data_IF_804492544778
#
_entry.id   IF_804492544778
#
_cell.length_a   1.000
_cell.length_b   1.000
_cell.length_c   1.000
_cell.angle_alpha   90.00
_cell.angle_beta   90.00
_cell.angle_gamma   90.00
#
_symmetry.space_group_name_H-M   'P 1'
#
loop_
_entity.id
_entity.type
_entity.pdbx_description
1 polymer ?
#
# COMPACT_ATOMS: atom_id res chain seq x y z
N UNK A 1 5.81 -42.39 -35.88
CA UNK A 1 6.52 -41.65 -34.78
C UNK A 1 6.27 -39.92 -34.53
N UNK A 2 6.01 -39.35 -35.98
CA UNK A 2 5.30 -37.93 -35.76
C UNK A 2 4.22 -37.73 -35.47
N UNK A 3 3.18 -37.93 -35.00
CA UNK A 3 2.02 -37.62 -34.81
C UNK A 3 2.06 -37.52 -33.21
N UNK A 4 2.60 -38.40 -32.53
CA UNK A 4 2.85 -38.42 -31.07
C UNK A 4 3.11 -37.31 -30.83
N UNK A 5 5.08 -37.10 -31.15
CA UNK A 5 5.65 -36.18 -30.97
C UNK A 5 5.06 -34.23 -31.20
N UNK A 6 4.41 -34.47 -32.23
CA UNK A 6 3.39 -32.94 -32.56
C UNK A 6 2.11 -32.86 -31.42
N UNK A 7 1.83 -34.09 -31.43
CA UNK A 7 0.66 -33.96 -30.12
C UNK A 7 0.91 -33.24 -28.81
N UNK A 8 2.02 -33.93 -28.25
CA UNK A 8 2.90 -33.36 -27.29
C UNK A 8 3.52 -31.90 -26.86
N UNK A 9 3.84 -31.76 -28.21
CA UNK A 9 4.28 -30.12 -28.49
C UNK A 9 3.22 -29.35 -28.64
N UNK A 10 2.05 -29.61 -29.09
CA UNK A 10 0.83 -28.50 -28.94
C UNK A 10 0.42 -29.01 -27.36
N UNK A 11 0.42 -29.90 -26.99
CA UNK A 11 -0.08 -29.83 -25.36
C UNK A 11 0.78 -28.84 -24.64
N UNK A 12 2.30 -28.98 -24.66
CA UNK A 12 3.30 -27.88 -23.93
C UNK A 12 3.12 -26.87 -23.84
N UNK A 13 3.14 -26.38 -25.68
CA UNK A 13 2.76 -24.89 -26.30
C UNK A 13 1.28 -24.45 -25.41
N UNK A 14 0.48 -25.33 -25.68
CA UNK A 14 -1.66 -24.77 -24.72
C UNK A 14 -0.62 -24.45 -23.45
N UNK A 15 -0.17 -25.64 -22.69
CA UNK A 15 0.20 -25.33 -21.17
C UNK A 15 1.11 -24.13 -20.69
N UNK A 16 1.88 -23.90 -22.27
CA UNK A 16 2.80 -22.08 -21.64
C UNK A 16 2.01 -21.33 -21.86
N UNK A 17 0.90 -21.27 -22.86
CA UNK A 17 -0.17 -19.95 -23.15
C UNK A 17 -0.86 -19.83 -21.97
N UNK A 18 -1.38 -21.06 -21.26
CA UNK A 18 -2.28 -20.77 -20.02
C UNK A 18 -1.72 -20.00 -18.97
N UNK A 19 -0.56 -20.18 -18.82
CA UNK A 19 0.04 -20.32 -17.69
C UNK A 19 0.87 -19.07 -18.03
N UNK A 20 0.89 -18.63 -19.07
CA UNK A 20 1.33 -16.70 -19.80
C UNK A 20 0.15 -15.94 -19.07
N UNK A 21 -0.95 -16.06 -19.94
CA UNK A 21 -1.66 -15.59 -19.29
C UNK A 21 -2.33 -15.42 -18.20
N UNK A 22 -2.11 -16.60 -17.40
CA UNK A 22 -2.38 -17.02 -16.10
C UNK A 22 -1.86 -15.87 -15.00
N UNK A 23 -0.22 -15.87 -15.77
CA UNK A 23 0.90 -15.10 -14.89
C UNK A 23 0.68 -13.36 -15.28
N UNK A 24 0.10 -12.76 -16.29
CA UNK A 24 -0.05 -11.62 -16.07
C UNK A 24 -1.40 -10.86 -15.60
N UNK A 25 -2.47 -11.94 -15.72
CA UNK A 25 -3.63 -11.69 -15.03
C UNK A 25 -3.44 -11.61 -13.31
N UNK A 26 -2.90 -12.55 -12.78
CA UNK A 26 -2.81 -12.37 -11.48
C UNK A 26 -1.54 -11.11 -11.29
N UNK A 27 -0.31 -11.03 -11.87
CA UNK A 27 0.44 -9.69 -11.97
C UNK A 27 -0.24 -8.51 -11.74
N UNK A 28 -1.17 -8.25 -12.74
CA UNK A 28 -1.85 -6.91 -13.10
C UNK A 28 -2.83 -6.67 -11.68
N UNK A 29 -3.52 -7.46 -11.32
CA UNK A 29 -4.60 -8.24 -9.89
C UNK A 29 -3.69 -7.33 -8.62
N UNK A 30 -2.32 -7.97 -8.57
CA UNK A 30 -1.52 -7.30 -7.47
C UNK A 30 -1.46 -5.88 -7.45
N UNK A 31 -1.08 -5.72 -8.86
CA UNK A 31 -0.50 -4.18 -9.19
C UNK A 31 -1.60 -3.25 -8.98
N UNK A 32 -2.87 -3.72 -9.60
CA UNK A 32 -4.05 -2.89 -9.00
C UNK A 32 -4.35 -2.63 -7.89
N UNK A 33 -4.26 -3.57 -6.77
CA UNK A 33 -4.29 -3.40 -5.59
C UNK A 33 -3.50 -2.68 -5.15
N UNK A 34 -2.20 -3.32 -4.95
CA UNK A 34 -0.66 -2.05 -4.79
C UNK A 34 -1.12 -0.93 -5.00
N UNK A 35 -1.18 -0.56 -6.53
CA UNK A 35 -1.66 1.00 -6.45
C UNK A 35 -2.54 1.26 -5.67
N UNK A 36 -3.76 0.95 -5.32
CA UNK A 36 -4.76 1.63 -4.52
C UNK A 36 -4.10 2.03 -2.74
N UNK A 37 -3.59 1.04 -2.72
CA UNK A 37 -3.13 0.98 -1.60
C UNK A 37 -1.88 2.32 -1.15
N UNK A 38 -1.28 2.50 -2.37
CA UNK A 38 -0.39 3.75 -2.50
C UNK A 38 -1.41 5.39 -2.71
N UNK A 39 -2.15 5.18 -3.68
CA UNK A 39 -3.60 6.25 -3.73
C UNK A 39 -4.00 6.72 -2.48
N UNK A 40 -4.54 5.33 -1.95
CA UNK A 40 -5.26 6.12 -0.61
C UNK A 40 -3.96 6.33 0.69
N UNK A 41 -2.93 6.14 0.86
CA UNK A 41 -1.55 6.65 1.16
C UNK A 41 -1.45 7.86 1.11
N UNK A 42 -1.15 8.24 -0.48
CA UNK A 42 -0.30 9.71 -0.77
C UNK A 42 -1.91 10.48 -1.00
N UNK A 43 -2.92 10.07 -0.68
CA UNK A 43 -4.21 11.19 -0.29
C UNK A 43 -3.95 11.67 1.15
N UNK A 44 -3.72 10.68 2.22
CA UNK A 44 -3.26 11.24 3.58
C UNK A 44 -2.03 12.17 3.32
N UNK A 45 -0.72 11.75 3.13
CA UNK A 45 0.34 12.53 3.10
C UNK A 45 0.06 14.34 2.47
N UNK A 46 -0.93 14.30 1.36
CA UNK A 46 -1.40 15.22 0.81
C UNK A 46 -1.92 16.28 1.91
N UNK A 47 -3.09 15.63 2.67
CA UNK A 47 -3.10 16.52 3.94
C UNK A 47 -2.72 16.93 5.15
N UNK A 48 -1.04 16.57 5.07
CA UNK A 48 -0.35 16.42 6.07
C UNK A 48 -0.33 18.48 6.26
N UNK A 49 -0.12 19.12 5.00
CA UNK A 49 0.23 20.31 4.72
C UNK A 49 -0.83 20.89 5.79
N UNK A 50 -1.75 21.06 5.43
CA UNK A 50 -3.53 21.32 5.56
C UNK A 50 -3.59 21.51 7.36
N UNK A 51 -2.99 20.02 8.02
CA UNK A 51 -3.02 19.59 9.65
C UNK A 51 -2.34 20.99 9.86
N UNK A 52 -0.96 21.18 10.04
CA UNK A 52 0.16 21.84 9.89
C UNK A 52 -0.60 23.04 10.46
N UNK A 53 -0.94 23.87 8.85
CA UNK A 53 -1.67 25.41 8.72
C UNK A 53 -2.36 25.50 9.76
N UNK A 54 -3.72 24.67 9.98
CA UNK A 54 -4.88 25.12 10.86
C UNK A 54 -4.20 24.65 12.24
N UNK A 55 -3.24 24.23 12.55
CA UNK A 55 -2.77 23.40 14.23
C UNK A 55 -2.00 24.82 14.58
N UNK A 56 -1.00 25.43 13.76
CA UNK A 56 0.22 26.54 13.55
C UNK A 56 -0.34 27.81 14.25
N UNK A 57 -1.53 28.48 14.62
CA UNK A 57 -1.68 29.83 15.12
C UNK A 57 -2.07 29.26 16.48
N UNK A 58 -2.63 27.98 17.10
CA UNK A 58 -2.61 27.40 18.13
C UNK A 58 -1.33 26.91 18.88
N UNK A 59 -0.50 26.55 18.48
CA UNK A 59 0.65 26.05 19.05
C UNK A 59 1.98 27.35 18.97
N UNK A 60 2.39 27.36 20.01
CA UNK A 60 3.41 28.24 20.65
C UNK A 60 5.30 27.61 20.35
N UNK A 61 5.35 26.31 20.77
CA UNK A 61 6.46 26.27 20.02
C UNK A 61 6.44 25.19 18.52
N UNK A 62 5.89 25.48 17.58
CA UNK A 62 6.28 25.14 16.25
C UNK A 62 6.94 24.06 16.07
N UNK A 63 8.12 24.28 16.23
CA UNK A 63 9.57 23.10 15.69
C UNK A 63 9.45 21.80 16.82
N UNK A 64 8.57 21.85 18.11
CA UNK A 64 8.76 20.80 19.09
C UNK A 64 7.29 20.01 18.46
N UNK A 65 6.11 20.60 17.89
CA UNK A 65 5.20 20.09 17.51
C UNK A 65 4.96 19.50 16.01
N UNK A 66 5.88 20.45 15.38
CA UNK A 66 5.73 19.90 13.43
C UNK A 66 6.52 19.35 12.67
N UNK A 67 8.08 19.42 13.21
CA UNK A 67 9.36 19.42 12.65
C UNK A 67 9.32 17.76 12.22
N UNK A 68 9.01 16.94 13.22
CA UNK A 68 8.77 15.36 13.16
C UNK A 68 7.81 15.53 11.78
N UNK A 69 6.94 15.56 11.51
CA UNK A 69 5.51 15.67 10.90
C UNK A 69 5.77 16.69 9.41
N UNK A 70 6.32 17.34 9.20
CA UNK A 70 6.95 17.81 8.07
C UNK A 70 8.26 17.06 7.47
N UNK A 71 9.26 16.43 8.38
CA UNK A 71 10.19 15.70 7.93
C UNK A 71 9.69 14.38 7.33
N UNK A 72 8.75 13.65 8.07
CA UNK A 72 7.89 12.70 7.40
C UNK A 72 7.34 12.57 5.60
N UNK A 73 6.42 14.43 5.96
CA UNK A 73 5.64 13.99 4.33
C UNK A 73 6.96 14.52 3.67
N UNK A 74 8.76 14.71 3.78
CA UNK A 74 8.97 15.49 2.95
C UNK A 74 9.90 13.45 2.21
N UNK A 75 9.39 13.09 3.36
CA UNK A 75 10.34 11.46 2.82
C UNK A 75 9.29 11.14 2.39
N UNK A 76 7.99 11.06 3.04
CA UNK A 76 6.85 10.50 1.81
C UNK A 76 6.58 10.94 0.25
N UNK A 77 7.17 12.51 -0.06
CA UNK A 77 6.85 12.57 -1.23
C UNK A 77 7.92 12.53 -1.75
N UNK A 78 9.61 12.36 -1.51
CA UNK A 78 10.62 12.31 -2.27
C UNK A 78 10.65 10.68 -2.41
N UNK A 79 10.56 9.67 -1.83
CA UNK A 79 10.51 8.33 -1.28
C UNK A 79 9.45 7.66 -2.83
N UNK A 80 10.13 6.99 -3.57
CA UNK A 80 9.50 5.57 -4.71
C UNK A 80 9.23 4.62 -3.36
N UNK A 81 7.89 4.35 -3.14
CA UNK A 81 7.61 2.73 -2.07
C UNK A 81 7.71 1.79 -3.25
N UNK A 82 8.72 1.34 -2.70
CA UNK A 82 9.17 -0.16 -3.81
C UNK A 82 8.28 -1.41 -2.99
N UNK A 83 7.51 -0.96 -2.03
CA UNK A 83 6.87 -2.19 -1.67
C UNK A 83 5.49 -1.82 -0.64
N UNK A 84 4.82 -2.47 -0.13
CA UNK A 84 3.56 -2.10 1.02
C UNK A 84 4.05 -2.62 2.03
N UNK A 85 5.03 -3.17 2.62
CA UNK A 85 5.53 -3.66 3.73
C UNK A 85 6.41 -2.18 4.13
N UNK A 86 6.79 -1.45 3.42
CA UNK A 86 8.04 -0.58 3.58
C UNK A 86 6.41 1.18 3.73
N UNK A 87 5.77 0.87 2.93
CA UNK A 87 4.97 1.98 2.77
C UNK A 87 4.13 2.53 4.28
N UNK A 88 3.72 0.69 4.37
CA UNK A 88 3.28 0.66 5.74
C UNK A 88 3.84 1.15 7.47
N UNK A 89 4.84 1.03 7.18
CA UNK A 89 6.28 1.22 8.18
C UNK A 89 6.02 2.56 8.70
N UNK A 90 5.74 3.26 6.77
CA UNK A 90 6.46 4.40 7.32
C UNK A 90 4.85 5.39 7.18
N UNK A 91 3.76 4.86 7.15
CA UNK A 91 2.96 5.02 7.91
C UNK A 91 1.89 5.00 9.27
N UNK A 92 3.19 3.83 9.38
CA UNK A 92 2.88 3.78 11.53
C UNK A 92 3.26 5.27 12.07
N UNK A 93 4.69 5.76 11.46
CA UNK A 93 5.18 6.68 11.87
C UNK A 93 4.67 7.94 11.61
N UNK A 94 4.01 8.09 10.63
CA UNK A 94 3.18 9.00 10.27
C UNK A 94 1.56 9.20 11.25
N UNK A 95 1.37 8.13 11.39
CA UNK A 95 -0.03 7.49 11.95
C UNK A 95 0.26 8.24 13.64
N UNK A 96 1.53 7.81 14.15
CA UNK A 96 1.69 7.92 15.74
C UNK A 96 1.77 9.72 15.60
N UNK A 97 2.42 10.36 14.78
CA UNK A 97 2.66 11.97 14.54
C UNK A 97 0.93 12.42 14.78
N UNK A 98 -0.25 11.51 13.81
CA UNK A 98 -1.20 12.35 14.13
C UNK A 98 -2.05 12.34 14.90
N UNK A 99 -1.33 11.06 15.87
CA UNK A 99 -2.15 10.93 17.38
C UNK A 99 -1.55 11.76 18.48
N UNK A 100 -0.04 12.20 18.24
CA UNK A 100 0.23 13.28 19.11
C UNK A 100 -0.43 14.55 18.71
N UNK A 101 -0.58 15.13 17.43
CA UNK A 101 -1.20 16.23 17.25
C UNK A 101 -2.56 16.45 17.09
N UNK A 102 -3.54 15.45 17.56
CA UNK A 102 -4.74 15.11 17.92
C UNK A 102 -4.91 14.53 19.08
N UNK A 103 -3.79 14.75 20.22
CA UNK A 103 -3.66 14.91 21.32
C UNK A 103 -3.64 16.30 21.70
N UNK A 104 -2.52 17.18 21.25
CA UNK A 104 -2.32 19.03 21.60
C UNK A 104 -3.29 19.19 21.18
N UNK A 105 -3.99 18.79 19.85
CA UNK A 105 -5.55 19.58 19.64
C UNK A 105 -6.68 19.28 20.90
N UNK A 106 -6.55 18.16 21.38
CA UNK A 106 -7.45 18.05 22.99
C UNK A 106 -7.53 19.20 23.62
N UNK A 107 -6.28 20.09 23.69
CA UNK A 107 -6.07 20.89 24.84
C UNK A 107 -6.12 22.43 24.59
N UNK A 108 -6.62 22.46 23.41
CA UNK A 108 -7.10 23.95 22.16
C UNK A 108 -8.68 23.56 22.29
N UNK A 109 -9.55 24.15 22.92
CA UNK A 109 -10.66 24.19 22.79
C UNK A 109 -11.31 25.29 21.49
N UNK A 110 -10.56 26.39 21.02
CA UNK A 110 -10.91 26.77 19.26
C UNK A 110 -10.77 26.00 18.57
N UNK A 111 -9.65 25.07 17.99
CA UNK A 111 -9.76 23.94 17.39
C UNK A 111 -10.50 23.09 17.46
N UNK A 112 -10.69 22.38 18.28
CA UNK A 112 -12.16 21.73 18.76
C UNK A 112 -13.37 22.19 17.88
N UNK A 113 -13.38 22.86 17.82
CA UNK A 113 -14.94 24.12 17.04
C UNK A 113 -14.52 24.69 16.16
N UNK A 114 -13.48 24.16 15.11
CA UNK A 114 -12.86 24.73 13.76
C UNK A 114 -13.82 23.64 12.81
N UNK A 115 -14.37 23.98 12.07
CA UNK A 115 -15.00 23.05 11.06
C UNK A 115 -13.96 22.65 10.20
N UNK A 116 -12.73 23.25 9.43
CA UNK A 116 -12.01 22.74 8.95
C UNK A 116 -11.19 21.40 9.23
N UNK A 117 -10.35 22.10 10.60
CA UNK A 117 -9.93 21.02 11.37
C UNK A 117 -10.26 19.55 11.99
N UNK A 118 -12.17 19.64 12.46
CA UNK A 118 -12.84 18.17 12.13
C UNK A 118 -12.43 17.69 10.89
N UNK A 119 -12.71 18.48 10.29
CA UNK A 119 -12.88 18.10 8.88
C UNK A 119 -11.75 16.81 8.19
N UNK A 120 -10.52 17.54 8.31
CA UNK A 120 -9.78 16.75 8.55
C UNK A 120 -9.11 15.67 9.04
N UNK A 121 -9.46 16.10 10.19
CA UNK A 121 -9.65 14.70 11.54
C UNK A 121 -10.51 13.86 10.78
N UNK A 122 -11.77 14.12 10.64
CA UNK A 122 -12.32 13.24 10.32
C UNK A 122 -12.01 11.82 8.84
N UNK A 123 -11.34 12.97 8.17
CA UNK A 123 -10.78 12.11 6.56
C UNK A 123 -9.69 11.45 7.20
N UNK A 124 -8.48 11.81 8.10
CA UNK A 124 -7.53 11.13 8.32
C UNK A 124 -8.32 9.52 9.04
N UNK A 125 -9.17 9.53 10.03
CA UNK A 125 -10.01 8.70 10.28
C UNK A 125 -10.61 7.72 9.31
N UNK A 126 -10.98 8.40 8.38
CA UNK A 126 -11.68 7.52 7.07
C UNK A 126 -10.57 6.52 6.36
N UNK A 127 -9.48 7.37 5.91
CA UNK A 127 -7.96 6.92 5.87
C UNK A 127 -7.75 5.72 6.37
N UNK A 128 -7.71 5.69 7.88
CA UNK A 128 -7.37 4.28 8.22
C UNK A 128 -8.16 3.49 8.26
N UNK A 129 -9.63 3.68 8.29
CA UNK A 129 -11.00 2.59 7.93
C UNK A 129 -10.55 1.99 6.47
N UNK A 130 -9.94 2.84 5.25
CA UNK A 130 -10.39 2.17 3.73
C UNK A 130 -9.14 1.51 4.16
N UNK A 131 -7.75 1.99 4.52
CA UNK A 131 -6.49 1.13 4.49
C UNK A 131 -7.01 -0.43 5.07
N UNK A 132 -7.35 -0.40 6.68
CA UNK A 132 -7.80 -1.64 7.09
C UNK A 132 -8.53 -2.12 6.44
N UNK A 133 -9.71 -2.13 5.63
CA UNK A 133 -10.68 -2.52 4.39
C UNK A 133 -9.00 -3.26 3.00
N UNK A 134 -8.45 -2.16 2.85
CA UNK A 134 -7.77 -2.83 1.74
C UNK A 134 -6.51 -3.97 1.65
N UNK A 135 -6.08 -3.85 2.89
CA UNK A 135 -4.69 -4.94 2.96
C UNK A 135 -5.15 -6.23 2.64
N UNK A 136 -6.44 -6.80 3.41
CA UNK A 136 -7.02 -7.96 3.53
C UNK A 136 -7.22 -8.57 2.25
N UNK A 137 -8.07 -7.39 1.16
CA UNK A 137 -7.61 -7.73 0.03
C UNK A 137 -6.52 -8.25 -1.13
N UNK A 138 -5.87 -6.78 -0.77
CA UNK A 138 -4.17 -6.78 -1.42
C UNK A 138 -3.32 -8.35 -0.75
N UNK A 139 -3.68 -8.96 0.37
CA UNK A 139 -3.00 -10.21 0.91
C UNK A 139 -3.61 -11.28 -0.04
N UNK A 140 -5.08 -11.33 -0.33
CA UNK A 140 -5.80 -12.46 -0.86
C UNK A 140 -5.21 -12.72 -2.53
N UNK A 141 -4.94 -11.02 -3.18
CA UNK A 141 -4.21 -11.70 -4.13
C UNK A 141 -2.97 -12.08 -3.74
N UNK A 142 -2.15 -11.76 -2.86
CA UNK A 142 -0.65 -11.95 -2.88
C UNK A 142 -0.61 -13.64 -2.57
N UNK A 143 -1.48 -14.04 -1.67
CA UNK A 143 -1.71 -15.41 -1.42
C UNK A 143 -2.29 -16.63 -2.60
N UNK A 144 -3.15 -15.34 -3.40
CA UNK A 144 -3.56 -16.64 -4.90
C UNK A 144 -2.20 -16.42 -6.23
N UNK A 145 -1.39 -15.33 -5.45
CA UNK A 145 -0.30 -15.74 -6.63
C UNK A 145 0.74 -16.43 -5.98
N UNK A 146 1.25 -16.31 -4.31
CA UNK A 146 2.12 -17.48 -3.79
C UNK A 146 1.62 -19.04 -4.04
N UNK A 147 0.29 -18.70 -3.82
CA UNK A 147 -0.41 -20.59 -4.73
C UNK A 147 0.22 -20.92 -6.04
N UNK A 148 -0.25 -19.73 -6.84
CA UNK A 148 0.32 -20.11 -8.08
C UNK A 148 1.57 -20.09 -8.46
N UNK A 149 2.17 -19.32 -7.67
CA UNK A 149 4.06 -19.69 -7.89
C UNK A 149 4.52 -21.30 -7.32
N UNK A 150 3.92 -21.33 -6.50
CA UNK A 150 4.27 -22.59 -5.38
C UNK A 150 3.88 -23.83 -6.69
N UNK A 151 2.49 -24.22 -6.83
CA UNK A 151 2.99 -24.83 -7.73
C UNK A 151 3.17 -25.12 -9.30
N UNK A 152 3.28 -23.81 -9.70
CA UNK A 152 4.70 -23.50 -11.17
C UNK A 152 5.75 -24.65 -10.48
N UNK A 153 6.28 -23.63 -9.68
CA UNK A 153 7.43 -24.36 -8.80
C UNK A 153 7.86 -25.82 -9.05
N UNK A 154 6.94 -26.25 -8.67
CA UNK A 154 6.92 -27.89 -8.89
C UNK A 154 6.92 -28.55 -10.23
N UNK A 155 6.83 -27.61 -11.05
CA UNK A 155 6.00 -28.47 -12.41
C UNK A 155 7.67 -28.07 -13.02
N UNK A 156 8.03 -28.44 -13.98
CA UNK A 156 9.11 -28.77 -15.00
C UNK A 156 9.45 -27.32 -15.54
N UNK A 157 8.48 -26.55 -15.65
CA UNK A 157 8.18 -25.19 -15.92
C UNK A 157 9.03 -23.78 -14.52
N UNK A 158 8.80 -24.51 -13.46
CA UNK A 158 8.79 -23.66 -12.31
C UNK A 158 10.91 -24.00 -12.13
N UNK A 159 11.57 -25.26 -12.90
CA UNK A 159 12.53 -26.02 -12.21
C UNK A 159 13.70 -24.78 -13.77
N UNK A 160 13.04 -24.08 -14.44
CA UNK A 160 14.05 -23.52 -15.69
C UNK A 160 13.49 -22.30 -15.47
N UNK A 161 12.26 -21.52 -14.90
CA UNK A 161 12.02 -20.05 -14.84
C UNK A 161 11.27 -20.36 -12.98
N UNK A 162 12.31 -20.10 -12.13
CA UNK A 162 11.45 -19.64 -10.76
C UNK A 162 10.69 -18.33 -10.72
N UNK A 163 9.59 -18.64 -9.94
CA UNK A 163 9.14 -17.39 -9.39
C UNK A 163 9.53 -16.71 -8.39
N UNK A 164 9.14 -15.46 -7.65
CA UNK A 164 9.42 -15.19 -6.34
C UNK A 164 7.72 -14.35 -5.93
N UNK A 165 7.88 -15.23 -4.71
CA UNK A 165 7.37 -15.01 -3.87
C UNK A 165 7.21 -13.92 -3.49
N UNK A 166 5.74 -13.32 -3.11
CA UNK A 166 5.40 -11.81 -2.54
C UNK A 166 4.91 -11.84 -1.03
N UNK A 167 4.78 -10.40 0.12
CA UNK A 167 4.88 -10.93 0.69
C UNK A 167 3.49 -10.44 1.42
N UNK A 168 3.23 -11.49 2.47
CA UNK A 168 2.20 -10.66 2.87
C UNK A 168 2.06 -9.86 3.96
N UNK A 169 0.58 -9.21 4.31
CA UNK A 169 1.25 -7.72 5.08
C UNK A 169 0.27 -7.79 6.17
#
# INVERSE_FOLDING_TARGET
MNTILLAIIVLILALLGVYFITYILLSRRIADRESRVIDVYLQKIAKIPAVIEVMRPHVVDEHLAFDLMTRLHSEAIIHEYDSIPMLLEHNARINDQYGFLMRLSMAIPDLQRDAYFIYIREFVMSYDRTIRSELPAYDAQVRSWNRFITIKNWSIIGYILPGRDRVEV
#
